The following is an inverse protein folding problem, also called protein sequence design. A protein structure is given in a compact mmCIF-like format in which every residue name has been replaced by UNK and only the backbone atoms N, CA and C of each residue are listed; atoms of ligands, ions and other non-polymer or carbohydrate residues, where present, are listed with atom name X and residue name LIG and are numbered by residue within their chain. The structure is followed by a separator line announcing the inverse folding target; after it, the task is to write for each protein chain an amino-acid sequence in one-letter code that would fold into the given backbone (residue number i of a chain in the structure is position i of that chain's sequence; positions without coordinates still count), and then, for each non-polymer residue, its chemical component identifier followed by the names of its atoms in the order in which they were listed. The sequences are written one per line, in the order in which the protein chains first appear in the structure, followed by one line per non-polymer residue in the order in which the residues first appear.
data_IF_707272698752
#
_entry.id   IF_707272698752
#
_cell.length_a   1.000
_cell.length_b   1.000
_cell.length_c   1.000
_cell.angle_alpha   90.00
_cell.angle_beta   90.00
_cell.angle_gamma   90.00
#
_symmetry.space_group_name_H-M   'P 1'
#
loop_
_entity.id
_entity.type
_entity.pdbx_description
1 polymer ?
#
# COMPACT_ATOMS: atom_id res chain seq x y z
N UNK A 1 -2.15 53.14 -19.28
CA UNK A 1 -1.13 52.93 -19.68
C UNK A 1 -0.35 52.05 -18.84
N UNK A 2 0.37 51.67 -18.01
CA UNK A 2 0.66 50.14 -18.65
C UNK A 2 1.22 49.01 -17.67
N UNK A 3 1.43 48.18 -17.90
CA UNK A 3 1.40 46.59 -17.50
C UNK A 3 3.24 46.77 -16.29
N UNK A 4 3.57 46.21 -15.26
CA UNK A 4 4.41 45.40 -14.98
C UNK A 4 3.89 44.11 -14.20
N UNK A 5 3.98 42.90 -13.73
CA UNK A 5 4.50 42.18 -14.44
C UNK A 5 5.76 41.30 -13.37
N UNK A 6 5.63 40.46 -12.52
CA UNK A 6 5.59 39.28 -12.07
C UNK A 6 6.71 38.70 -12.20
N UNK A 7 7.13 38.19 -10.87
CA UNK A 7 8.01 36.80 -10.79
C UNK A 7 7.66 36.16 -9.36
N UNK A 8 6.88 35.43 -9.04
CA UNK A 8 6.86 34.09 -8.15
C UNK A 8 7.26 33.06 -8.48
N UNK A 9 8.21 32.86 -8.15
CA UNK A 9 9.17 31.51 -8.14
C UNK A 9 8.81 30.18 -7.76
N UNK A 10 7.45 29.58 -8.53
CA UNK A 10 6.91 27.73 -8.26
C UNK A 10 7.97 27.33 -8.26
N UNK A 11 8.33 26.73 -6.40
CA UNK A 11 8.55 25.51 -6.21
C UNK A 11 7.72 23.83 -6.94
N UNK A 12 8.58 23.21 -7.25
CA UNK A 12 7.82 21.96 -7.81
C UNK A 12 7.48 21.21 -7.06
N UNK A 13 6.25 20.84 -6.79
CA UNK A 13 5.84 19.87 -6.66
C UNK A 13 6.17 18.46 -6.88
N UNK A 14 7.62 17.99 -6.09
CA UNK A 14 8.29 16.55 -6.93
C UNK A 14 8.38 15.90 -5.41
N UNK A 15 7.34 15.49 -4.85
CA UNK A 15 7.14 14.28 -3.37
C UNK A 15 6.41 12.93 -4.16
N UNK A 16 5.57 13.26 -4.82
CA UNK A 16 4.53 12.31 -5.14
C UNK A 16 4.98 11.19 -6.18
N UNK A 17 5.31 11.46 -7.31
CA UNK A 17 5.99 10.81 -8.30
C UNK A 17 7.09 9.90 -8.52
N UNK A 18 8.46 10.54 -7.48
CA UNK A 18 9.34 9.68 -7.16
C UNK A 18 9.07 8.35 -6.38
N UNK A 19 8.29 9.14 -5.01
CA UNK A 19 8.00 8.06 -4.28
C UNK A 19 6.97 6.92 -4.79
N UNK A 20 5.55 7.27 -5.57
CA UNK A 20 4.85 6.55 -6.16
C UNK A 20 5.95 5.43 -7.14
N UNK A 21 6.65 5.63 -7.78
CA UNK A 21 7.87 5.02 -8.25
C UNK A 21 8.91 4.05 -7.87
N UNK A 22 8.89 4.39 -6.51
CA UNK A 22 9.96 4.06 -5.37
C UNK A 22 9.42 2.43 -4.78
N UNK A 23 8.03 3.12 -4.37
CA UNK A 23 6.81 1.77 -3.70
C UNK A 23 6.68 1.29 -4.90
N UNK A 24 6.26 0.96 -6.20
CA UNK A 24 6.21 0.25 -7.11
C UNK A 24 7.35 -0.39 -7.93
N UNK A 25 8.54 -0.32 -7.87
CA UNK A 25 9.90 -0.93 -7.95
C UNK A 25 10.15 -1.94 -6.76
N UNK A 26 9.20 -1.42 -5.35
CA UNK A 26 9.24 -2.37 -4.73
C UNK A 26 9.00 -3.45 -4.01
N UNK A 27 7.34 -3.56 -4.63
CA UNK A 27 6.70 -4.24 -4.57
C UNK A 27 6.13 -5.36 -5.77
N UNK A 28 7.01 -4.44 -6.92
CA UNK A 28 7.32 -5.48 -8.50
C UNK A 28 8.61 -6.50 -8.42
N UNK A 29 9.46 -5.80 -7.04
CA UNK A 29 10.62 -6.52 -6.83
C UNK A 29 10.90 -7.87 -6.09
N UNK A 30 9.47 -7.68 -5.02
CA UNK A 30 8.89 -8.45 -4.07
C UNK A 30 8.16 -9.40 -5.15
N UNK A 31 7.01 -8.99 -6.00
CA UNK A 31 6.50 -10.37 -6.76
C UNK A 31 7.40 -11.26 -7.52
N UNK A 32 7.99 -10.57 -8.24
CA UNK A 32 9.57 -11.38 -9.13
C UNK A 32 9.82 -12.23 -8.45
N UNK A 33 10.52 -11.91 -7.10
CA UNK A 33 11.81 -12.92 -5.88
C UNK A 33 10.91 -13.64 -5.35
N UNK A 34 9.70 -13.70 -4.59
CA UNK A 34 8.66 -14.37 -3.81
C UNK A 34 7.97 -15.43 -4.22
N UNK A 35 8.62 -16.56 -4.45
CA UNK A 35 7.26 -18.02 -5.29
C UNK A 35 5.96 -17.74 -4.56
N UNK A 36 5.02 -17.93 -5.67
CA UNK A 36 3.64 -17.81 -5.18
C UNK A 36 3.19 -16.48 -5.21
N UNK A 37 3.95 -15.17 -4.96
CA UNK A 37 3.08 -13.86 -4.82
C UNK A 37 3.07 -13.87 -6.41
N UNK A 38 1.69 -13.71 -6.99
CA UNK A 38 1.29 -13.61 -8.40
C UNK A 38 1.13 -11.40 -8.68
N UNK A 39 0.61 -11.10 -7.46
CA UNK A 39 0.47 -9.05 -7.74
C UNK A 39 0.54 -8.80 -6.17
N UNK A 40 0.64 -7.51 -6.07
CA UNK A 40 0.78 -6.88 -5.16
C UNK A 40 0.27 -5.53 -5.27
N UNK A 41 -0.58 -4.91 -4.26
CA UNK A 41 -0.43 -3.10 -4.37
C UNK A 41 -0.23 -2.71 -2.90
N UNK A 42 -0.03 -1.42 -2.69
CA UNK A 42 0.08 -0.43 -1.60
C UNK A 42 -1.16 0.35 -1.68
N UNK A 43 -1.63 0.40 -0.45
CA UNK A 43 -3.22 1.01 -0.15
C UNK A 43 -2.47 1.67 1.00
N UNK A 44 -3.45 3.00 1.07
CA UNK A 44 -3.36 4.17 2.31
C UNK A 44 -4.00 3.44 3.30
N UNK A 45 -4.05 4.26 4.08
CA UNK A 45 -4.76 4.16 5.21
C UNK A 45 -6.23 5.03 5.00
N UNK A 46 -6.57 5.74 3.61
CA UNK A 46 -7.72 5.80 3.17
C UNK A 46 -8.61 5.54 2.14
N UNK A 47 -8.02 4.20 1.80
CA UNK A 47 -8.24 3.39 0.82
C UNK A 47 -8.12 3.55 -0.53
N UNK A 48 -7.10 4.53 -0.97
CA UNK A 48 -6.42 5.12 -2.22
C UNK A 48 -5.11 3.95 -2.54
N UNK A 49 -5.43 4.25 -3.82
CA UNK A 49 -3.97 3.11 -4.07
C UNK A 49 -2.71 4.12 -4.70
N UNK A 50 -1.52 3.40 -3.60
CA UNK A 50 -0.34 4.27 -3.96
C UNK A 50 0.86 3.60 -5.12
N UNK A 51 0.78 2.21 -4.72
CA UNK A 51 1.54 1.60 -6.10
C UNK A 51 0.84 0.33 -6.07
N UNK A 52 1.26 -0.18 -7.69
CA UNK A 52 0.48 -1.84 -7.83
C UNK A 52 1.90 -2.45 -8.50
N UNK A 53 1.95 -3.82 -8.44
CA UNK A 53 3.46 -4.16 -8.71
C UNK A 53 3.21 -4.11 -10.58
N UNK A 54 4.24 -4.33 -11.05
CA UNK A 54 4.41 -4.98 -13.04
C UNK A 54 3.49 -6.13 -13.02
N UNK A 55 2.93 -5.76 -13.93
CA UNK A 55 1.96 -7.02 -14.32
C UNK A 55 0.31 -6.81 -14.46
N UNK A 56 -0.13 -5.98 -13.04
CA UNK A 56 -0.88 -5.77 -12.68
C UNK A 56 -2.04 -4.88 -13.51
N UNK A 57 -3.08 -4.87 -14.07
CA UNK A 57 -3.84 -3.75 -15.27
C UNK A 57 -4.33 -3.03 -13.74
N UNK A 58 -4.17 -1.53 -14.10
CA UNK A 58 -4.67 -0.24 -13.21
C UNK A 58 -6.00 -0.37 -12.85
N UNK A 59 -7.08 -1.23 -13.73
CA UNK A 59 -7.82 -0.94 -13.57
C UNK A 59 -8.46 -2.34 -12.26
N UNK A 60 -7.45 -3.43 -12.32
CA UNK A 60 -7.56 -4.49 -11.41
C UNK A 60 -6.93 -4.11 -10.36
N UNK A 61 -6.07 -2.86 -10.22
CA UNK A 61 -5.13 -2.56 -8.86
C UNK A 61 -6.12 -1.92 -8.21
N UNK A 62 -6.85 -0.73 -8.45
CA UNK A 62 -7.84 -0.25 -8.33
C UNK A 62 -8.56 -1.04 -7.73
N UNK A 63 -9.40 -2.06 -8.35
CA UNK A 63 -10.47 -2.86 -7.46
C UNK A 63 -9.43 -3.32 -6.47
N UNK A 64 -8.24 -4.36 -6.60
CA UNK A 64 -8.02 -4.75 -5.47
C UNK A 64 -8.06 -3.88 -4.36
N UNK A 65 -7.21 -2.74 -4.47
CA UNK A 65 -6.90 -1.62 -3.72
C UNK A 65 -8.74 -1.29 -2.54
N UNK A 66 -9.56 -1.57 -3.24
CA UNK A 66 -11.31 -1.37 -2.66
C UNK A 66 -11.23 -2.82 -1.60
N UNK A 67 -11.00 -3.29 -2.61
CA UNK A 67 -11.10 -4.44 -1.65
C UNK A 67 -10.33 -4.90 -0.65
N UNK A 68 -9.41 -4.76 -0.46
CA UNK A 68 -8.33 -4.15 0.40
C UNK A 68 -8.64 -3.47 1.61
N UNK A 69 -9.03 -2.52 0.78
CA UNK A 69 -9.61 -1.33 2.19
C UNK A 69 -10.74 -1.58 3.10
N UNK A 70 -11.64 -2.56 2.26
CA UNK A 70 -12.98 -3.13 3.13
C UNK A 70 -12.55 -3.80 4.12
N UNK A 71 -11.86 -5.30 3.65
CA UNK A 71 -11.41 -6.39 4.54
C UNK A 71 -10.81 -5.65 5.30
N UNK A 72 -9.68 -4.84 5.49
CA UNK A 72 -9.01 -4.11 6.15
C UNK A 72 -9.72 -3.22 7.58
N UNK A 73 -10.66 -2.73 6.79
CA UNK A 73 -11.60 -1.99 8.01
C UNK A 73 -12.51 -3.25 8.89
N UNK A 74 -13.45 -3.84 8.03
CA UNK A 74 -13.90 -5.10 8.86
C UNK A 74 -12.87 -5.75 10.07
N UNK A 75 -11.75 -6.38 9.39
CA UNK A 75 -11.15 -6.90 10.18
C UNK A 75 -10.54 -6.18 11.42
N UNK A 76 -10.89 -4.75 11.21
CA UNK A 76 -10.25 -3.69 12.72
C UNK A 76 -11.11 -3.67 13.15
N UNK A 77 -12.92 -3.30 12.70
CA UNK A 77 -13.67 -3.42 13.88
C UNK A 77 -13.79 -4.90 14.05
N UNK A 78 -13.48 -5.79 13.95
CA UNK A 78 -14.19 -6.85 14.76
C UNK A 78 -12.86 -7.23 15.95
N UNK A 79 -12.15 -6.65 15.98
CA UNK A 79 -10.52 -7.03 16.64
C UNK A 79 -11.31 -5.61 17.72
N UNK A 80 -11.76 -4.31 17.37
CA UNK A 80 -12.36 -3.29 18.45
C UNK A 80 -13.47 -3.78 19.14
N UNK A 81 -14.51 -4.77 18.60
CA UNK A 81 -15.52 -5.21 18.99
C UNK A 81 -15.25 -6.47 20.30
N UNK A 82 -14.05 -6.90 19.61
CA UNK A 82 -14.08 -8.15 20.30
C UNK A 82 -12.71 -7.93 21.52
N UNK A 83 -11.94 -6.60 21.60
CA UNK A 83 -11.00 -6.40 22.64
C UNK A 83 -9.81 -6.90 21.75
N UNK A 84 -9.52 -7.55 20.60
CA UNK A 84 -8.37 -8.39 20.21
C UNK A 84 -6.89 -7.54 19.56
N UNK A 85 -6.92 -6.15 20.33
CA UNK A 85 -5.58 -5.77 19.84
C UNK A 85 -5.45 -5.13 18.29
N UNK A 86 -4.29 -5.31 18.24
CA UNK A 86 -4.00 -4.25 16.81
C UNK A 86 -4.16 -6.12 15.42
N UNK A 87 -4.66 -5.38 14.24
CA UNK A 87 -4.83 -6.61 13.30
C UNK A 87 -3.23 -6.59 12.56
N UNK A 88 -2.53 -7.69 12.84
CA UNK A 88 -1.18 -7.85 12.24
C UNK A 88 -1.24 -8.21 10.55
N UNK A 89 -2.23 -8.74 10.72
CA UNK A 89 -2.50 -9.46 8.65
C UNK A 89 -4.16 -10.21 8.85
N UNK A 90 -4.30 -10.37 7.87
CA UNK A 90 -5.74 -11.15 7.39
C UNK A 90 -5.24 -11.87 5.70
N UNK A 91 -5.84 -13.20 5.89
CA UNK A 91 -5.41 -14.03 4.78
C UNK A 91 -6.97 -14.46 4.74
N UNK A 92 -6.97 -14.44 3.42
CA UNK A 92 -8.22 -14.79 3.16
C UNK A 92 -7.98 -15.97 1.64
N UNK A 93 -8.45 -17.35 1.97
CA UNK A 93 -8.31 -18.45 1.31
C UNK A 93 -9.67 -18.34 0.10
N UNK A 94 -9.15 -18.80 -1.16
CA UNK A 94 -10.29 -18.67 -2.14
C UNK A 94 -9.76 -20.00 -3.05
N UNK A 95 -10.99 -20.65 -4.31
CA UNK A 95 -10.62 -21.81 -4.68
C UNK A 95 -9.55 -21.81 -5.54
N UNK A 96 -8.96 -20.39 -5.93
CA UNK A 96 -7.48 -20.35 -7.18
C UNK A 96 -6.87 -19.33 -6.44
N UNK A 97 -6.58 -19.52 -5.59
CA UNK A 97 -5.13 -18.60 -4.57
C UNK A 97 -5.76 -18.11 -2.92
N UNK A 98 -4.74 -17.04 -2.72
CA UNK A 98 -4.63 -16.24 -1.63
C UNK A 98 -4.47 -15.03 -2.05
N UNK A 99 -5.63 -14.18 -0.71
CA UNK A 99 -5.38 -12.86 -0.49
C UNK A 99 -4.87 -12.41 0.98
N UNK A 100 -3.49 -12.25 0.81
CA UNK A 100 -3.01 -11.86 1.91
C UNK A 100 -3.08 -10.35 1.91
N UNK A 101 -3.23 -9.44 3.34
CA UNK A 101 -3.07 -7.99 3.68
C UNK A 101 -2.41 -7.76 5.15
N UNK A 102 -1.46 -6.91 4.69
CA UNK A 102 -0.57 -6.44 5.67
C UNK A 102 -0.31 -5.22 6.53
N UNK A 103 -0.71 -4.96 7.44
CA UNK A 103 -1.03 -3.54 8.48
C UNK A 103 0.33 -3.04 8.14
N UNK A 104 0.56 -1.54 7.52
CA UNK A 104 2.37 -0.77 7.73
C UNK A 104 2.09 0.21 8.82
N UNK A 105 3.10 0.06 9.51
CA UNK A 105 2.99 1.34 10.81
C UNK A 105 2.74 2.76 10.96
N UNK A 106 1.85 2.84 9.20
CA UNK A 106 1.63 4.38 8.90
C UNK A 106 -0.06 4.56 8.87
N UNK A 107 -0.22 3.02 8.74
CA UNK A 107 -1.95 2.79 8.66
C UNK A 107 -1.97 2.32 7.57
N UNK A 108 -0.99 2.30 6.21
CA UNK A 108 -1.25 1.66 4.86
C UNK A 108 -1.62 0.37 4.99
N UNK A 109 -1.57 -0.06 4.40
CA UNK A 109 -1.89 -1.86 3.97
C UNK A 109 -1.32 -2.13 2.60
N UNK A 110 -0.33 -3.20 2.77
CA UNK A 110 0.24 -4.24 1.65
C UNK A 110 -0.50 -5.03 1.33
N UNK A 111 -1.32 -5.48 0.10
CA UNK A 111 -2.29 -6.64 -0.35
C UNK A 111 -1.06 -7.69 -1.46
N UNK A 112 -1.09 -8.37 -1.10
CA UNK A 112 -0.52 -9.41 -1.96
C UNK A 112 -1.27 -10.58 -2.18
N UNK A 113 -1.80 -10.75 -4.02
CA UNK A 113 -2.42 -12.12 -4.44
C UNK A 113 -1.78 -13.79 -4.51
N UNK A 114 -2.06 -14.37 -3.96
CA UNK A 114 -1.13 -15.65 -3.86
C UNK A 114 -1.75 -16.54 -4.50
N UNK A 115 -0.98 -17.13 -5.59
CA UNK A 115 -1.33 -18.39 -6.35
C UNK A 115 -1.59 -19.64 -5.37
N UNK A 116 -2.73 -20.46 -6.06
CA UNK A 116 -2.95 -21.86 -4.95
C UNK A 116 -1.94 -22.32 -4.16
N UNK A 117 -0.76 -22.84 -5.05
CA UNK A 117 0.22 -23.28 -4.50
C UNK A 117 1.68 -22.76 -4.09
N UNK A 118 1.09 -21.74 -3.31
CA UNK A 118 1.75 -20.49 -2.51
C UNK A 118 1.82 -21.56 -1.04
N UNK A 119 3.52 -21.20 -0.74
CA UNK A 119 3.68 -20.72 0.57
C UNK A 119 2.89 -19.85 1.41
N UNK A 120 1.90 -19.94 1.99
CA UNK A 120 1.92 -18.86 3.12
C UNK A 120 2.63 -18.03 3.79
N UNK A 121 3.54 -19.57 4.69
CA UNK A 121 4.16 -18.94 5.11
C UNK A 121 5.95 -18.15 4.96
N UNK A 122 6.40 -18.62 3.73
CA UNK A 122 7.04 -17.69 3.05
C UNK A 122 6.39 -16.47 2.92
N UNK A 123 5.36 -16.71 1.98
CA UNK A 123 4.73 -15.03 1.24
C UNK A 123 4.53 -13.86 2.49
N UNK A 124 4.31 -14.76 4.15
CA UNK A 124 3.98 -13.67 5.02
C UNK A 124 4.99 -13.22 5.45
N UNK A 125 6.16 -14.03 5.63
CA UNK A 125 6.93 -13.38 5.93
C UNK A 125 8.08 -12.76 5.38
N UNK A 126 8.71 -12.61 3.77
CA UNK A 126 9.12 -12.03 2.94
C UNK A 126 8.08 -10.59 2.66
N UNK A 127 6.59 -10.31 3.14
CA UNK A 127 5.68 -9.12 3.15
C UNK A 127 6.11 -8.81 4.51
N UNK A 128 6.45 -9.10 5.82
CA UNK A 128 6.60 -8.98 6.93
C UNK A 128 8.41 -8.24 6.91
N UNK A 129 9.21 -8.80 6.00
CA UNK A 129 10.77 -8.00 5.11
C UNK A 129 10.27 -6.37 4.90
N UNK A 130 9.26 -6.77 3.68
CA UNK A 130 8.83 -5.58 3.06
C UNK A 130 8.38 -4.62 3.71
N UNK A 131 7.30 -5.01 4.39
CA UNK A 131 6.47 -3.51 5.02
C UNK A 131 7.52 -3.12 6.29
N UNK A 132 8.55 -4.09 6.92
CA UNK A 132 10.07 -3.16 7.42
C UNK A 132 10.22 -2.35 6.88
N UNK A 133 10.57 -2.46 5.46
CA UNK A 133 11.50 -1.54 4.35
C UNK A 133 10.92 -0.33 3.88
N UNK A 134 9.21 -1.20 4.02
CA UNK A 134 8.78 0.32 3.39
C UNK A 134 8.20 1.75 5.06
N UNK A 135 8.49 0.68 5.98
CA UNK A 135 8.01 1.65 7.28
C UNK A 135 9.15 2.45 7.41
N UNK A 136 11.24 1.99 6.99
CA UNK A 136 11.57 2.86 7.01
C UNK A 136 11.93 3.84 6.00
N UNK A 137 11.04 4.14 4.61
CA UNK A 137 11.40 4.54 3.46
C UNK A 137 10.21 6.13 3.54
N UNK A 138 9.49 5.21 4.72
CA UNK A 138 8.32 6.66 4.70
C UNK A 138 8.57 7.17 6.43
N UNK A 139 9.30 8.01 6.52
CA UNK A 139 9.88 9.12 7.35
C UNK A 139 8.26 10.04 7.41
N UNK A 140 8.82 10.39 9.31
CA UNK A 140 7.81 11.06 9.99
C UNK A 140 7.42 12.45 8.71
N UNK A 141 8.49 13.16 8.72
CA UNK A 141 8.09 14.80 7.71
C UNK A 141 7.24 13.96 6.64
N UNK A 142 6.80 13.04 5.99
CA UNK A 142 6.47 12.69 4.30
C UNK A 142 4.75 12.28 5.21
N UNK A 143 4.72 11.68 6.36
CA UNK A 143 3.61 11.47 7.13
C UNK A 143 2.39 12.38 7.28
N UNK A 144 3.10 13.95 7.85
CA UNK A 144 2.69 15.01 8.04
C UNK A 144 2.25 15.87 6.61
N UNK A 145 2.89 15.47 5.97
CA UNK A 145 2.60 16.34 4.57
C UNK A 145 1.54 15.62 3.54
N UNK A 146 1.25 14.62 3.92
CA UNK A 146 -0.09 14.15 3.40
C UNK A 146 -1.09 14.03 3.88
N UNK A 147 -1.23 14.28 5.49
CA UNK A 147 -2.39 14.34 6.53
C UNK A 147 -2.78 15.81 6.79
N UNK A 148 -1.79 16.81 5.92
CA UNK A 148 -1.61 18.42 6.42
C UNK A 148 -3.00 18.39 4.91
N UNK A 149 -2.94 17.86 3.62
CA UNK A 149 -3.33 18.27 2.29
C UNK A 149 -5.33 17.74 3.05
N UNK A 150 -5.64 16.96 3.80
CA UNK A 150 -6.65 16.76 3.79
C UNK A 150 -7.78 17.79 4.57
N UNK A 151 -7.27 18.85 5.12
CA UNK A 151 -7.93 19.76 5.89
C UNK A 151 -7.67 21.43 5.53
N UNK A 152 -7.88 21.18 4.08
CA UNK A 152 -8.16 22.56 3.65
C UNK A 152 -9.87 22.37 2.50
#
# INVERSE_FOLDING_TARGET
MTRAGSAQSGVPKQGNSAQKGSFAWLISDFVHRVPGAAHAVVVSADGLLLASSRGLPKDRADQLAAVASGLTSLARGAAQVFEGGTVAQTVVEMANGFLFLMSVSDGSCLAVLGAPDSDIGLVVYEMTLLVDRVGQQMTPELRAQLQGSTRR
#
